data_IF_440684504671
#
_entry.id   IF_440684504671
#
_cell.length_a   1.000
_cell.length_b   1.000
_cell.length_c   1.000
_cell.angle_alpha   90.00
_cell.angle_beta   90.00
_cell.angle_gamma   90.00
#
_symmetry.space_group_name_H-M   'P 1'
#
loop_
_entity.id
_entity.type
_entity.pdbx_description
1 polymer ?
#
# COMPACT_ATOMS: atom_id res chain seq x y z
N UNK A 1 -0.50 18.92 0.62
CA UNK A 1 -0.49 17.86 1.58
C UNK A 1 0.98 17.19 1.51
N UNK A 2 1.62 16.63 2.53
CA UNK A 2 2.86 16.23 2.59
C UNK A 2 3.20 14.77 1.63
N UNK A 3 3.67 14.66 0.66
CA UNK A 3 3.85 13.42 0.59
C UNK A 3 4.28 12.30 1.04
N UNK A 4 5.18 12.53 2.06
CA UNK A 4 5.81 11.77 2.87
C UNK A 4 5.17 11.48 4.32
N UNK A 5 4.13 12.61 4.59
CA UNK A 5 3.39 12.10 5.77
C UNK A 5 2.14 11.11 5.25
N UNK A 6 1.87 10.78 3.92
CA UNK A 6 0.85 10.29 3.45
C UNK A 6 1.25 9.04 3.59
N UNK A 7 2.99 8.69 3.05
CA UNK A 7 3.23 7.05 3.44
C UNK A 7 3.61 6.81 4.60
N UNK A 8 4.12 7.45 5.35
CA UNK A 8 4.38 7.05 6.56
C UNK A 8 3.07 7.15 7.22
N UNK A 9 1.65 7.61 7.07
CA UNK A 9 -0.04 6.99 7.88
C UNK A 9 0.01 5.72 7.29
N UNK A 10 0.37 5.41 5.83
CA UNK A 10 -0.40 4.65 4.80
C UNK A 10 0.54 3.21 5.33
N UNK A 11 1.83 3.51 5.23
CA UNK A 11 2.28 2.23 5.95
C UNK A 11 2.50 1.64 7.61
N UNK A 12 2.13 2.83 8.37
CA UNK A 12 2.11 3.07 9.80
C UNK A 12 0.68 1.78 10.18
N UNK A 13 -0.41 2.32 9.34
CA UNK A 13 -1.67 1.82 9.13
C UNK A 13 -1.46 0.27 8.98
N UNK A 14 -0.64 0.38 7.53
CA UNK A 14 -0.70 -1.49 6.74
C UNK A 14 -0.28 -2.12 7.59
N UNK A 15 0.97 -1.79 8.14
CA UNK A 15 1.64 -2.32 9.44
C UNK A 15 0.88 -2.80 10.86
N UNK A 16 0.17 -1.70 11.37
CA UNK A 16 -0.68 -2.35 12.58
C UNK A 16 -1.96 -2.68 12.32
N UNK A 17 -2.04 -2.83 11.25
CA UNK A 17 -3.63 -3.83 10.75
C UNK A 17 -2.90 -4.96 9.69
N UNK A 18 -1.74 -5.49 9.96
CA UNK A 18 -1.29 -6.57 9.10
C UNK A 18 -1.47 -7.67 10.01
N UNK A 19 -2.17 -8.83 9.71
CA UNK A 19 -2.78 -9.90 11.15
C UNK A 19 -2.52 -11.21 9.56
N UNK A 20 -0.79 -11.79 9.70
CA UNK A 20 -1.01 -13.11 9.18
C UNK A 20 0.79 -12.92 8.31
N UNK A 21 1.32 -12.35 8.27
CA UNK A 21 3.02 -11.68 8.11
C UNK A 21 2.73 -10.86 6.58
N UNK A 22 4.17 -11.16 6.12
CA UNK A 22 4.35 -10.12 4.89
C UNK A 22 3.39 -10.97 3.40
N UNK A 23 2.84 -11.29 3.16
CA UNK A 23 1.99 -11.86 1.63
C UNK A 23 0.25 -11.33 2.56
N UNK A 24 -0.11 -11.12 3.40
CA UNK A 24 -1.37 -10.25 3.59
C UNK A 24 -1.24 -8.69 3.76
N UNK A 25 0.13 -8.35 3.50
CA UNK A 25 0.58 -6.89 3.00
C UNK A 25 -0.07 -6.33 1.89
N UNK A 26 0.49 -7.12 0.77
CA UNK A 26 -0.20 -6.87 -0.26
C UNK A 26 -1.07 -6.30 -0.66
N UNK A 27 -2.69 -7.16 -0.11
CA UNK A 27 -4.00 -6.83 -0.86
C UNK A 27 -4.17 -5.02 -0.50
N UNK A 28 -3.55 -5.03 1.04
CA UNK A 28 -3.68 -3.73 2.06
C UNK A 28 -2.87 -1.96 1.10
N UNK A 29 -1.81 -2.63 0.96
CA UNK A 29 -1.22 -2.25 -0.33
C UNK A 29 -1.60 -1.59 -1.86
N UNK A 30 -2.34 -2.38 -2.12
CA UNK A 30 -3.22 -2.41 -3.46
C UNK A 30 -4.06 -1.60 -3.40
N UNK A 31 -4.79 -1.97 -2.03
CA UNK A 31 -5.97 -0.95 -1.48
C UNK A 31 -5.76 0.14 -1.60
N UNK A 32 -4.52 0.80 -0.80
CA UNK A 32 -4.11 2.07 -0.47
C UNK A 32 -3.26 3.02 -1.37
N UNK A 33 -2.63 2.10 -2.18
CA UNK A 33 -1.84 2.67 -3.17
C UNK A 33 -2.25 2.82 -4.33
N UNK A 34 -2.90 1.88 -5.11
CA UNK A 34 -3.81 2.17 -5.88
C UNK A 34 -5.32 2.37 -6.70
N UNK A 35 -6.21 2.04 -5.24
CA UNK A 35 -7.84 2.59 -5.38
C UNK A 35 -7.64 3.55 -4.50
N UNK A 36 -7.17 3.67 -3.29
CA UNK A 36 -7.66 5.17 -2.43
C UNK A 36 -6.31 6.35 -3.15
N UNK A 37 -5.52 5.99 -2.75
CA UNK A 37 -4.25 7.22 -2.94
C UNK A 37 -4.14 7.49 -4.69
N UNK A 38 -4.08 6.42 -5.31
CA UNK A 38 -3.62 6.02 -6.61
C UNK A 38 -2.40 7.18 -7.14
N UNK A 39 -1.37 6.36 -6.18
CA UNK A 39 -0.37 6.80 -6.41
C UNK A 39 0.55 6.28 -7.63
N UNK A 40 0.18 4.91 -8.22
CA UNK A 40 0.25 4.08 -8.74
C UNK A 40 -0.58 3.25 -9.60
N UNK A 41 -0.91 2.77 -10.99
CA UNK A 41 -1.78 1.88 -11.69
C UNK A 41 -1.77 0.86 -10.81
N UNK A 42 -2.71 -0.29 -11.69
CA UNK A 42 -2.74 -1.79 -10.91
C UNK A 42 -1.92 -2.40 -11.82
N UNK A 43 -1.38 -2.13 -13.03
CA UNK A 43 -0.06 -2.81 -13.81
C UNK A 43 0.92 -2.22 -13.47
N UNK A 44 1.00 -1.18 -13.14
CA UNK A 44 2.78 -0.95 -12.27
C UNK A 44 2.84 -2.04 -10.98
N UNK A 45 1.74 -1.97 -10.18
CA UNK A 45 1.10 -2.68 -9.14
C UNK A 45 2.26 -4.27 -9.53
N UNK A 46 1.45 -5.08 -10.01
CA UNK A 46 1.65 -6.27 -10.54
C UNK A 46 3.02 -6.32 -11.21
N UNK A 47 3.61 -5.45 -11.66
CA UNK A 47 4.94 -5.49 -12.23
C UNK A 47 5.96 -5.35 -11.19
N UNK A 48 5.13 -4.51 -9.95
CA UNK A 48 6.31 -4.41 -8.83
C UNK A 48 6.57 -5.67 -8.07
N UNK A 49 5.23 -6.45 -8.04
CA UNK A 49 4.90 -7.51 -7.48
C UNK A 49 5.67 -9.57 -8.34
N UNK A 50 5.50 -9.11 -9.31
CA UNK A 50 6.37 -10.68 -10.14
C UNK A 50 7.76 -10.14 -9.94
#
# INVERSE_FOLDING_TARGET
MNILIDLFITFLKIGTFTVGGGPSMIPLIERDAVYNKKWISKEEFVDMIA
#
